data_IF_747224730615
#
_entry.id   IF_747224730615
#
_cell.length_a   1.000
_cell.length_b   1.000
_cell.length_c   1.000
_cell.angle_alpha   90.00
_cell.angle_beta   90.00
_cell.angle_gamma   90.00
#
_symmetry.space_group_name_H-M   'P 1'
#
loop_
_entity.id
_entity.type
_entity.pdbx_description
1 polymer ?
#
# COMPACT_ATOMS: atom_id res chain seq x y z
N UNK A 1 24.46 7.33 -17.65
CA UNK A 1 23.53 6.74 -17.06
C UNK A 1 23.20 6.93 -15.51
N UNK A 2 23.15 7.76 -14.91
CA UNK A 2 23.07 8.07 -13.35
C UNK A 2 21.54 7.08 -13.37
N UNK A 3 22.24 5.99 -12.51
CA UNK A 3 20.99 4.96 -11.59
C UNK A 3 20.65 5.96 -10.99
N UNK A 4 19.41 6.64 -10.71
CA UNK A 4 18.32 7.48 -9.92
C UNK A 4 18.30 6.23 -8.67
N UNK A 5 19.24 6.46 -7.16
CA UNK A 5 19.35 6.03 -6.42
C UNK A 5 18.05 6.59 -5.97
N UNK A 6 16.61 5.99 -6.24
CA UNK A 6 15.59 6.03 -5.20
C UNK A 6 15.59 5.86 -4.50
N UNK A 7 16.07 6.64 -3.38
CA UNK A 7 16.44 6.34 -2.37
C UNK A 7 14.61 6.85 -1.31
N UNK A 8 14.37 5.56 -0.69
CA UNK A 8 12.89 5.16 -0.04
C UNK A 8 12.86 6.11 1.43
N UNK A 9 12.17 6.53 1.50
CA UNK A 9 12.19 7.93 2.82
C UNK A 9 12.35 6.53 3.98
N UNK A 10 11.71 5.32 3.98
CA UNK A 10 11.52 4.63 5.11
C UNK A 10 13.00 4.07 5.29
N UNK A 11 14.18 3.74 4.23
CA UNK A 11 15.36 3.30 4.57
C UNK A 11 16.27 4.26 4.85
N UNK A 12 16.07 6.03 5.30
CA UNK A 12 16.69 6.81 4.86
C UNK A 12 16.02 7.16 6.55
N UNK A 13 14.91 7.01 7.26
CA UNK A 13 14.55 6.90 8.51
C UNK A 13 15.24 5.82 9.27
N UNK A 14 15.41 4.70 8.86
CA UNK A 14 15.72 3.25 9.80
C UNK A 14 17.47 3.51 9.86
N UNK A 15 17.75 4.03 9.02
CA UNK A 15 19.32 4.55 9.08
C UNK A 15 19.65 5.42 9.85
N UNK A 16 19.16 6.99 9.90
CA UNK A 16 19.10 7.68 11.02
C UNK A 16 18.60 7.07 12.32
N UNK A 17 17.54 6.43 12.74
CA UNK A 17 16.85 5.73 13.85
C UNK A 17 18.32 4.57 14.49
N UNK A 18 18.91 3.90 13.50
CA UNK A 18 20.17 3.09 13.40
C UNK A 18 21.36 3.83 13.52
N UNK A 19 21.68 5.34 14.12
CA UNK A 19 22.75 5.96 13.94
C UNK A 19 23.26 5.77 12.73
N UNK A 20 23.41 5.31 11.69
CA UNK A 20 24.04 4.91 10.49
C UNK A 20 24.29 6.20 9.73
N UNK A 21 23.63 6.81 9.90
CA UNK A 21 23.89 8.63 9.36
C UNK A 21 23.14 9.16 10.44
N UNK A 22 23.88 10.92 10.49
CA UNK A 22 24.08 11.90 11.15
C UNK A 22 22.56 12.68 10.91
N UNK A 23 22.10 13.84 11.93
CA UNK A 23 21.05 14.68 11.42
C UNK A 23 21.63 15.35 10.74
N UNK A 24 22.68 15.90 10.27
CA UNK A 24 23.36 16.69 9.21
C UNK A 24 23.17 15.72 8.03
N UNK A 25 23.35 14.79 7.49
CA UNK A 25 23.13 13.77 6.58
C UNK A 25 21.39 13.74 5.88
N UNK A 26 21.11 13.29 7.40
CA UNK A 26 19.78 12.83 7.20
C UNK A 26 18.91 14.44 6.49
N UNK A 27 19.28 15.22 7.22
CA UNK A 27 18.65 16.45 6.52
C UNK A 27 19.19 17.12 4.88
N UNK A 28 20.15 16.36 4.34
CA UNK A 28 20.88 16.83 3.00
C UNK A 28 20.30 15.88 2.53
N UNK A 29 19.97 14.38 2.86
CA UNK A 29 19.10 13.78 1.70
C UNK A 29 17.72 14.05 1.70
N UNK A 30 16.79 14.39 2.89
CA UNK A 30 15.67 15.16 1.98
C UNK A 30 15.77 15.73 1.23
N UNK A 31 16.65 16.83 1.07
CA UNK A 31 16.69 18.22 0.15
C UNK A 31 16.67 17.57 -1.05
N UNK A 32 17.83 16.44 -1.14
CA UNK A 32 17.98 16.00 -2.55
C UNK A 32 17.10 14.97 -2.84
N UNK A 33 15.81 14.62 -2.03
CA UNK A 33 15.07 13.72 -2.60
C UNK A 33 13.96 14.03 -3.60
N UNK A 34 14.02 13.49 -4.67
CA UNK A 34 12.86 13.89 -5.55
C UNK A 34 11.64 14.28 -5.44
N UNK A 35 10.88 15.21 -5.59
CA UNK A 35 9.75 15.32 -5.14
C UNK A 35 8.98 14.27 -6.17
N UNK A 36 8.48 13.20 -5.21
CA UNK A 36 7.59 12.31 -6.12
C UNK A 36 6.28 12.40 -5.76
N UNK A 37 5.72 13.48 -4.83
CA UNK A 37 4.48 13.83 -4.51
C UNK A 37 3.30 14.25 -6.24
N UNK A 38 4.54 14.24 -7.11
CA UNK A 38 3.67 14.88 -8.21
C UNK A 38 3.84 13.40 -9.38
N UNK A 39 4.71 12.31 -9.32
CA UNK A 39 4.79 11.45 -9.92
C UNK A 39 4.33 10.02 -9.31
N UNK A 40 3.13 10.07 -9.66
CA UNK A 40 2.41 8.97 -9.07
C UNK A 40 1.12 8.65 -10.10
N UNK A 41 1.54 7.59 -10.93
CA UNK A 41 0.74 6.46 -11.81
C UNK A 41 -1.01 6.65 -10.97
N UNK A 42 -1.96 7.23 -11.39
CA UNK A 42 -2.72 6.60 -11.29
C UNK A 42 -3.67 5.41 -11.35
N UNK A 43 -3.73 4.16 -10.44
CA UNK A 43 -3.86 3.12 -11.20
C UNK A 43 -5.31 2.73 -10.66
N UNK A 44 -6.11 2.26 -11.41
CA UNK A 44 -7.70 1.77 -11.12
C UNK A 44 -7.44 1.10 -10.20
N UNK A 45 -8.26 1.09 -8.91
CA UNK A 45 -8.27 -0.11 -7.73
C UNK A 45 -8.89 -1.23 -8.22
N UNK A 46 -9.55 -1.06 -9.41
CA UNK A 46 -10.10 -2.08 -9.94
C UNK A 46 -8.92 -3.34 -11.08
N UNK A 47 -8.22 -2.99 -11.24
CA UNK A 47 -6.91 -3.52 -11.60
C UNK A 47 -5.71 -4.24 -10.77
N UNK A 48 -5.93 -3.46 -10.06
CA UNK A 48 -4.88 -3.85 -8.00
C UNK A 48 -5.56 -4.74 -7.19
N UNK A 49 -6.63 -4.91 -7.29
CA UNK A 49 -7.36 -5.78 -6.50
C UNK A 49 -7.84 -6.96 -7.51
N UNK A 50 -7.51 -8.26 -6.68
CA UNK A 50 -8.91 -9.44 -7.71
C UNK A 50 -10.21 -9.03 -7.04
N UNK A 51 -10.98 -9.45 -7.99
CA UNK A 51 -12.57 -9.02 -8.29
C UNK A 51 -13.34 -10.03 -6.95
N UNK A 52 -12.70 -10.15 -6.23
CA UNK A 52 -13.40 -10.79 -4.79
C UNK A 52 -12.98 -10.45 -4.19
N UNK A 53 -12.21 -9.55 -3.76
CA UNK A 53 -11.22 -8.32 -3.01
C UNK A 53 -11.98 -7.26 -3.04
N UNK A 54 -12.14 -6.97 -4.36
CA UNK A 54 -13.32 -5.62 -4.67
C UNK A 54 -14.87 -6.05 -4.46
N UNK A 55 -15.50 -6.50 -4.33
CA UNK A 55 -16.60 -7.41 -4.19
C UNK A 55 -16.97 -6.53 -1.94
N UNK A 56 -16.05 -7.80 -1.83
CA UNK A 56 -16.02 -7.07 -0.47
C UNK A 56 -15.87 -5.99 0.33
N UNK A 57 -14.83 -4.98 -0.05
CA UNK A 57 -14.61 -3.68 -0.31
C UNK A 57 -15.53 -3.18 -0.41
N UNK A 58 -16.04 -3.52 -1.68
CA UNK A 58 -16.95 -2.02 -1.76
C UNK A 58 -18.85 -2.60 -1.23
N UNK A 59 -18.61 -2.98 -0.36
CA UNK A 59 -20.01 -3.51 1.07
C UNK A 59 -20.75 -4.46 -0.45
N UNK A 60 -20.23 -5.05 -1.08
CA UNK A 60 -20.97 -6.77 -1.85
C UNK A 60 -21.12 -7.55 -0.90
N UNK A 61 -22.46 -7.31 -0.18
CA UNK A 61 -22.72 -8.65 0.10
C UNK A 61 -22.47 -10.33 -0.09
N UNK A 62 -21.91 -10.97 0.27
CA UNK A 62 -21.39 -12.18 0.06
C UNK A 62 -23.12 -12.72 0.16
N UNK A 63 -23.94 -12.84 -0.26
CA UNK A 63 -25.51 -13.66 -0.39
C UNK A 63 -24.74 -14.90 0.15
N UNK A 64 -24.63 -15.20 1.05
CA UNK A 64 -24.19 -16.72 2.32
C UNK A 64 -25.93 -17.82 1.70
N UNK A 65 -25.64 -18.30 0.16
CA UNK A 65 -27.29 -18.59 0.18
C UNK A 65 -26.98 -20.44 1.23
N UNK A 66 -26.89 -19.74 2.17
CA UNK A 66 -27.47 -21.40 3.37
C UNK A 66 -28.78 -21.30 3.51
N UNK A 67 -29.57 -21.97 2.77
CA UNK A 67 -31.02 -22.05 2.91
C UNK A 67 -31.33 -23.38 3.99
N UNK A 68 -31.47 -23.06 4.81
CA UNK A 68 -32.38 -23.94 5.38
C UNK A 68 -33.69 -24.16 5.12
N UNK A 69 -33.63 -25.67 4.31
CA UNK A 69 -34.36 -26.38 4.13
C UNK A 69 -34.99 -26.91 5.04
N UNK A 70 -36.08 -26.30 5.63
CA UNK A 70 -37.15 -26.80 6.62
C UNK A 70 -37.79 -28.36 6.21
N UNK A 71 -37.29 -29.27 7.13
CA UNK A 71 -38.25 -30.84 7.16
C UNK A 71 -38.10 -31.20 8.65
N UNK A 72 -39.13 -30.46 9.26
CA UNK A 72 -40.15 -31.70 9.64
C UNK A 72 -40.09 -32.73 10.03
N UNK A 73 -40.29 -32.81 11.30
CA UNK A 73 -40.54 -34.55 11.98
C UNK A 73 -41.08 -34.05 12.67
N UNK A 74 -42.21 -35.17 13.14
CA UNK A 74 -43.76 -35.32 14.02
C UNK A 74 -43.71 -36.63 14.63
#
# INVERSE_FOLDING_TARGET
MSELLKFDLRLLERNFRLGVISDHEYQAFLRDLPDLEGNHDEISIEDLLPKRLLTKMMGGEEQDERSPSAKSDK
#
